data_IF_302987315512
#
_entry.id   IF_302987315512
#
_cell.length_a   1.000
_cell.length_b   1.000
_cell.length_c   1.000
_cell.angle_alpha   90.00
_cell.angle_beta   90.00
_cell.angle_gamma   90.00
#
_symmetry.space_group_name_H-M   'P 1'
#
loop_
_entity.id
_entity.type
_entity.pdbx_description
1 polymer ?
#
# COMPACT_ATOMS: atom_id res chain seq x y z
N UNK A 1 2.63 -12.61 31.93
CA UNK A 1 2.79 -12.48 30.33
C UNK A 1 1.64 -12.83 29.26
N UNK A 2 0.92 -11.81 28.87
CA UNK A 2 0.29 -12.07 27.90
C UNK A 2 0.14 -13.31 26.87
N UNK A 3 -1.21 -14.56 26.29
CA UNK A 3 -0.75 -15.18 25.30
C UNK A 3 -0.65 -14.44 24.11
N UNK A 4 -0.93 -12.95 23.62
CA UNK A 4 -0.60 -12.13 22.78
C UNK A 4 0.67 -11.51 22.99
N UNK A 5 1.29 -11.19 23.96
CA UNK A 5 2.81 -11.31 23.94
C UNK A 5 3.75 -12.59 23.84
N UNK A 6 2.94 -13.47 24.12
CA UNK A 6 4.25 -14.83 23.82
C UNK A 6 3.70 -15.57 22.35
N UNK A 7 2.72 -15.12 21.56
CA UNK A 7 2.73 -15.34 20.19
C UNK A 7 3.73 -14.27 19.74
N UNK A 8 4.09 -13.20 20.01
CA UNK A 8 4.63 -11.81 19.19
C UNK A 8 6.10 -12.47 19.67
N UNK A 9 6.38 -12.95 20.72
CA UNK A 9 7.68 -13.40 20.96
C UNK A 9 8.31 -15.04 20.49
N UNK A 10 7.38 -15.09 20.07
CA UNK A 10 7.51 -16.74 19.50
C UNK A 10 7.50 -16.01 17.91
N UNK A 11 6.86 -15.60 17.33
CA UNK A 11 7.03 -14.78 16.03
C UNK A 11 8.83 -14.01 15.26
N UNK A 12 8.95 -13.36 16.83
CA UNK A 12 9.87 -12.73 16.46
C UNK A 12 11.25 -13.98 16.92
N UNK A 13 11.03 -14.95 17.98
CA UNK A 13 12.46 -16.13 17.83
C UNK A 13 12.27 -16.89 16.20
N UNK A 14 11.15 -17.00 15.86
CA UNK A 14 10.95 -18.15 14.74
C UNK A 14 11.92 -17.16 13.78
N UNK A 15 11.70 -16.14 13.41
CA UNK A 15 12.48 -15.01 12.65
C UNK A 15 14.17 -15.13 12.74
N UNK A 16 14.58 -14.79 13.97
CA UNK A 16 16.02 -14.87 14.68
C UNK A 16 16.71 -15.58 14.16
N UNK A 17 15.82 -17.14 14.44
CA UNK A 17 16.46 -18.46 13.77
C UNK A 17 16.92 -18.61 12.43
N UNK A 18 16.14 -17.48 11.54
CA UNK A 18 16.35 -18.09 9.78
C UNK A 18 15.29 -18.83 9.62
N UNK A 19 14.18 -19.57 10.26
CA UNK A 19 13.12 -20.62 10.23
C UNK A 19 12.20 -20.15 8.78
N UNK A 20 12.32 -20.36 7.18
CA UNK A 20 12.30 -19.59 6.69
C UNK A 20 10.34 -19.81 6.79
N UNK A 21 9.50 -18.95 7.45
CA UNK A 21 8.39 -18.21 7.98
C UNK A 21 7.91 -18.09 6.59
N UNK A 22 6.87 -18.70 6.27
CA UNK A 22 5.81 -18.61 5.49
C UNK A 22 4.56 -17.59 5.92
N UNK A 23 4.85 -16.48 6.78
CA UNK A 23 4.24 -15.89 7.31
C UNK A 23 2.48 -15.47 6.43
N UNK A 24 1.57 -16.64 6.65
CA UNK A 24 0.51 -16.25 5.82
C UNK A 24 -0.26 -14.94 6.61
N UNK A 25 -0.96 -14.80 5.52
CA UNK A 25 -2.19 -13.53 6.31
C UNK A 25 -3.08 -14.09 7.53
N UNK A 26 -2.39 -15.15 7.70
CA UNK A 26 -3.23 -15.50 9.51
C UNK A 26 -2.67 -14.91 10.60
N UNK A 27 -2.05 -14.04 10.36
CA UNK A 27 -1.63 -13.63 11.65
C UNK A 27 -2.30 -12.22 11.93
N UNK A 28 -3.56 -12.21 11.63
CA UNK A 28 -4.23 -10.87 12.19
C UNK A 28 -5.08 -10.57 13.40
N UNK A 29 -4.72 -11.52 13.84
CA UNK A 29 -4.86 -11.68 15.69
C UNK A 29 -3.69 -11.54 16.55
N UNK A 30 -2.74 -11.40 15.35
CA UNK A 30 -1.30 -10.56 16.36
C UNK A 30 -0.95 -9.05 16.24
N UNK A 31 -1.40 -8.41 14.72
CA UNK A 31 -1.47 -6.84 14.48
C UNK A 31 -1.50 -6.20 15.84
N UNK A 32 -0.68 -4.61 16.36
CA UNK A 32 -1.00 -4.23 17.19
C UNK A 32 -2.30 -3.12 16.20
N UNK A 33 -3.07 -3.00 15.16
CA UNK A 33 -3.86 -2.65 14.87
C UNK A 33 -4.98 -2.75 15.03
N UNK A 34 -5.99 -2.64 15.87
CA UNK A 34 -7.17 -2.48 15.77
C UNK A 34 -8.12 -2.17 15.05
N UNK A 35 -7.81 -1.33 14.34
CA UNK A 35 -8.43 -0.59 13.26
C UNK A 35 -7.87 -0.64 11.88
N UNK A 36 -8.69 -1.39 10.72
CA UNK A 36 -7.94 -1.44 9.74
C UNK A 36 -8.57 -0.41 8.27
N UNK A 37 -9.71 -0.24 8.48
CA UNK A 37 -10.10 0.32 7.82
C UNK A 37 -11.48 1.13 7.87
N UNK A 38 -11.79 2.23 7.32
CA UNK A 38 -13.42 2.86 7.29
C UNK A 38 -14.44 2.60 6.41
N UNK A 39 -14.23 0.98 5.33
CA UNK A 39 -15.05 0.47 4.22
C UNK A 39 -14.95 1.37 3.55
N UNK A 40 -14.11 2.35 2.83
CA UNK A 40 -14.59 3.14 1.75
C UNK A 40 -14.21 2.40 0.57
N UNK A 41 -13.14 1.58 0.39
CA UNK A 41 -12.32 0.77 -0.42
C UNK A 41 -13.30 -0.98 -0.49
N UNK A 42 -13.39 -1.62 -1.54
CA UNK A 42 -13.38 -3.18 -1.11
C UNK A 42 -11.99 -3.52 -1.63
N UNK A 43 -11.72 -4.67 -1.02
CA UNK A 43 -10.10 -5.20 -0.94
C UNK A 43 -10.52 -6.76 -1.08
N UNK A 44 -10.05 -6.91 -2.35
CA UNK A 44 -9.53 -8.46 -2.91
C UNK A 44 -8.13 -8.63 -3.11
N UNK A 45 -8.04 -10.22 -2.51
CA UNK A 45 -6.64 -10.70 -2.68
C UNK A 45 -6.43 -10.99 -4.20
N UNK A 46 -5.74 -10.91 -4.97
CA UNK A 46 -5.07 -11.10 -6.21
C UNK A 46 -4.30 -12.44 -6.30
N UNK A 47 -4.26 -13.84 -7.27
CA UNK A 47 -3.13 -14.47 -7.51
C UNK A 47 -1.82 -13.70 -7.66
N UNK A 48 -1.02 -13.96 -6.89
CA UNK A 48 0.72 -13.93 -7.83
C UNK A 48 1.10 -15.40 -8.13
N UNK A 49 2.19 -14.73 -9.23
CA UNK A 49 2.82 -15.83 -10.07
C UNK A 49 3.51 -16.05 -8.93
N UNK A 50 3.96 -17.64 -8.67
CA UNK A 50 4.94 -18.09 -7.68
C UNK A 50 6.30 -17.60 -7.65
N UNK A 51 6.81 -16.69 -8.69
CA UNK A 51 7.97 -15.82 -8.47
C UNK A 51 7.83 -14.71 -8.29
N UNK A 52 6.82 -13.96 -7.30
CA UNK A 52 6.71 -12.66 -6.94
C UNK A 52 6.22 -12.93 -5.85
N UNK A 53 7.76 -12.72 -5.04
CA UNK A 53 7.30 -12.74 -3.39
C UNK A 53 6.30 -11.33 -2.84
N UNK A 54 5.78 -10.58 -3.56
CA UNK A 54 4.54 -9.82 -3.13
C UNK A 54 3.22 -10.32 -2.61
N UNK A 55 2.50 -10.03 -1.97
CA UNK A 55 1.01 -10.27 -1.87
C UNK A 55 0.31 -9.12 -2.66
N UNK A 56 -0.30 -9.41 -3.70
CA UNK A 56 -0.99 -8.48 -4.61
C UNK A 56 -2.62 -8.17 -3.92
N UNK A 57 -3.05 -7.11 -4.25
CA UNK A 57 -4.30 -6.72 -3.97
C UNK A 57 -5.40 -6.00 -4.71
N UNK A 58 -6.54 -6.64 -5.12
CA UNK A 58 -7.00 -5.48 -5.58
C UNK A 58 -8.01 -3.80 -5.13
N UNK A 59 -7.77 -3.03 -5.52
CA UNK A 59 -8.76 -2.05 -4.41
C UNK A 59 -9.65 -1.02 -5.61
N UNK A 60 -11.00 -1.33 -4.81
CA UNK A 60 -12.13 -0.77 -6.00
C UNK A 60 -12.55 0.59 -4.84
N UNK A 61 -12.96 1.72 -5.80
CA UNK A 61 -13.54 2.46 -5.06
C UNK A 61 -15.33 2.78 -5.76
N UNK A 62 -15.93 2.75 -4.68
CA UNK A 62 -17.14 3.42 -5.58
C UNK A 62 -17.01 4.28 -6.66
N UNK A 63 -18.04 4.58 -6.92
CA UNK A 63 -18.32 5.98 -8.55
C UNK A 63 -19.07 6.79 -7.51
N UNK A 64 -18.62 7.65 -7.82
CA UNK A 64 -19.05 9.05 -7.16
C UNK A 64 -20.03 9.64 -8.26
N UNK A 65 -20.26 9.74 -9.44
CA UNK A 65 -21.11 10.69 -10.59
C UNK A 65 -21.88 9.42 -10.75
N UNK A 66 -23.37 10.25 -10.31
CA UNK A 66 -24.56 9.44 -10.70
C UNK A 66 -24.64 8.57 -12.04
N UNK A 67 -24.23 8.98 -13.13
CA UNK A 67 -24.71 8.29 -14.89
C UNK A 67 -23.60 8.15 -15.21
N UNK A 68 -22.54 7.52 -14.52
CA UNK A 68 -21.28 6.71 -14.98
C UNK A 68 -20.68 5.32 -13.89
N UNK A 69 -20.78 4.12 -14.25
CA UNK A 69 -20.33 3.37 -13.26
C UNK A 69 -19.23 2.16 -13.89
N UNK A 70 -18.36 4.11 -13.85
CA UNK A 70 -16.93 3.78 -13.66
C UNK A 70 -16.36 3.39 -12.40
N UNK A 71 -16.64 1.79 -11.63
CA UNK A 71 -15.43 1.79 -10.38
C UNK A 71 -14.21 2.07 -10.93
N UNK A 72 -13.41 2.50 -9.75
CA UNK A 72 -11.96 3.08 -10.46
C UNK A 72 -10.98 1.35 -9.07
N UNK A 73 -10.61 0.75 -9.96
CA UNK A 73 -9.85 0.00 -9.80
C UNK A 73 -8.21 -0.27 -10.16
N UNK A 74 -7.92 -0.84 -9.09
CA UNK A 74 -5.99 -0.24 -8.94
C UNK A 74 -5.31 -1.70 -8.53
N UNK A 75 -4.45 -2.52 -9.31
CA UNK A 75 -3.89 -3.67 -8.27
C UNK A 75 -2.66 -3.18 -7.77
N UNK A 76 -3.01 -3.27 -6.70
CA UNK A 76 -1.51 -2.86 -6.28
C UNK A 76 -0.67 -4.17 -5.34
N UNK A 77 0.57 -3.87 -4.59
CA UNK A 77 1.19 -4.96 -4.60
C UNK A 77 1.29 -4.21 -3.31
N UNK A 78 1.63 -5.61 -2.29
CA UNK A 78 2.05 -4.79 -0.47
C UNK A 78 2.94 -6.02 -0.58
N UNK A 79 4.07 -5.23 0.05
CA UNK A 79 5.35 -5.80 0.07
C UNK A 79 5.37 -7.11 1.37
N UNK A 80 6.17 -8.18 0.66
CA UNK A 80 5.92 -9.75 1.88
C UNK A 80 6.58 -9.56 3.22
N UNK A 81 6.08 -10.57 3.92
CA UNK A 81 5.84 -10.33 5.27
C UNK A 81 7.58 -11.20 5.17
N UNK A 82 8.53 -10.85 4.46
CA UNK A 82 10.03 -11.37 4.52
C UNK A 82 10.53 -10.13 5.00
N UNK A 83 10.52 -10.16 6.63
CA UNK A 83 11.37 -9.36 7.50
C UNK A 83 12.51 -9.89 7.43
N UNK A 84 14.11 -9.17 6.88
CA UNK A 84 15.18 -9.08 7.34
C UNK A 84 15.90 -8.29 8.76
N UNK A 85 16.77 -8.52 8.90
CA UNK A 85 17.73 -8.07 10.08
C UNK A 85 18.08 -6.82 9.85
N UNK A 86 18.18 -5.92 8.82
CA UNK A 86 18.14 -5.12 8.17
C UNK A 86 16.70 -4.12 8.70
N UNK A 87 15.89 -4.74 8.37
CA UNK A 87 14.19 -3.79 8.11
C UNK A 87 13.98 -4.05 10.05
N UNK A 88 14.63 -5.18 10.97
CA UNK A 88 14.99 -5.02 12.33
C UNK A 88 15.21 -3.85 12.80
N UNK A 89 16.21 -3.16 12.22
CA UNK A 89 17.21 -2.57 12.90
C UNK A 89 17.50 -1.11 12.30
N UNK A 90 16.91 -0.87 10.94
CA UNK A 90 16.49 -0.22 9.97
C UNK A 90 15.28 1.07 10.32
N UNK A 91 15.18 2.27 9.40
CA UNK A 91 13.83 2.89 9.16
C UNK A 91 12.42 2.29 9.64
N UNK A 92 11.73 3.12 10.12
CA UNK A 92 10.21 2.49 10.09
C UNK A 92 9.25 1.98 9.36
N UNK A 93 9.57 0.90 9.21
CA UNK A 93 8.87 -0.14 7.88
C UNK A 93 6.99 -0.16 8.50
N UNK A 94 6.87 0.47 9.18
CA UNK A 94 5.07 1.03 9.70
C UNK A 94 4.17 0.87 8.24
N UNK A 95 4.87 1.68 7.47
CA UNK A 95 4.29 2.35 5.62
C UNK A 95 4.12 1.00 4.23
N UNK A 96 4.84 -0.18 4.92
CA UNK A 96 5.21 -1.17 4.14
C UNK A 96 4.38 -2.60 4.24
N UNK A 97 3.63 -2.35 5.20
CA UNK A 97 2.92 -3.70 5.32
C UNK A 97 1.58 -3.67 5.30
N UNK A 98 1.11 -2.42 4.96
CA UNK A 98 -1.11 -2.28 4.87
C UNK A 98 -0.86 -1.25 4.72
N UNK A 99 -2.19 -0.82 3.85
CA UNK A 99 -2.49 0.54 3.73
C UNK A 99 -3.70 0.70 5.21
N UNK A 100 -2.93 2.59 5.25
CA UNK A 100 -3.33 3.20 6.34
C UNK A 100 -4.66 3.47 6.04
N UNK A 101 -5.75 3.76 7.42
CA UNK A 101 -6.92 4.11 6.93
C UNK A 101 -7.41 5.43 6.69
N UNK A 102 -5.84 6.52 7.28
CA UNK A 102 -5.88 7.86 6.69
C UNK A 102 -5.73 7.92 5.21
N UNK A 103 -4.38 7.02 4.71
CA UNK A 103 -4.20 6.38 3.36
C UNK A 103 -5.52 6.33 2.52
N UNK A 104 -6.46 5.29 3.09
CA UNK A 104 -7.61 4.88 2.52
C UNK A 104 -8.96 6.28 2.18
N UNK A 105 -8.60 6.99 3.54
CA UNK A 105 -9.70 7.89 3.48
C UNK A 105 -9.03 9.45 2.95
N UNK A 106 -7.88 9.67 2.09
CA UNK A 106 -7.23 10.69 1.53
C UNK A 106 -7.88 9.63 0.12
N UNK A 107 -7.48 8.75 -0.37
CA UNK A 107 -7.81 8.55 -1.74
C UNK A 107 -9.11 8.25 -1.85
N UNK A 108 -10.29 8.37 -1.15
CA UNK A 108 -11.62 8.26 -0.96
C UNK A 108 -11.95 10.22 -1.45
N UNK A 109 -11.14 10.53 -0.59
CA UNK A 109 -11.37 12.06 -0.70
C UNK A 109 -10.81 12.65 -2.06
N UNK A 110 -10.17 12.66 -2.39
CA UNK A 110 -9.55 12.74 -3.69
C UNK A 110 -10.16 12.40 -4.80
N UNK A 111 -10.88 11.46 -4.94
CA UNK A 111 -11.75 10.98 -5.44
C UNK A 111 -12.89 11.11 -5.89
N UNK A 112 -13.61 11.65 -5.19
CA UNK A 112 -14.48 12.46 -4.55
C UNK A 112 -14.33 13.45 -5.24
N UNK A 113 -13.68 14.73 -4.40
CA UNK A 113 -13.37 15.78 -5.45
C UNK A 113 -12.16 15.63 -6.78
N UNK A 114 -11.97 14.52 -7.39
CA UNK A 114 -11.59 14.68 -8.17
C UNK A 114 -11.22 15.62 -9.27
N UNK A 115 -12.36 16.42 -9.42
CA UNK A 115 -12.01 17.53 -10.30
C UNK A 115 -11.20 18.72 -9.67
N UNK A 116 -10.84 18.69 -8.53
CA UNK A 116 -9.75 19.70 -8.11
C UNK A 116 -8.59 19.52 -8.76
N UNK A 117 -8.52 18.40 -9.21
CA UNK A 117 -6.83 17.83 -9.51
C UNK A 117 -6.62 18.01 -10.99
N UNK A 118 -7.84 18.13 -12.24
CA UNK A 118 -7.70 17.35 -12.87
C UNK A 118 -7.10 19.02 -14.14
N UNK A 119 -5.87 18.11 -14.53
CA UNK A 119 -4.86 19.03 -15.57
C UNK A 119 -4.02 19.53 -14.57
N UNK A 120 -4.29 19.59 -13.07
CA UNK A 120 -2.54 19.97 -12.47
C UNK A 120 -1.42 18.64 -12.15
N UNK A 121 -0.44 18.99 -12.04
CA UNK A 121 0.41 18.66 -11.33
C UNK A 121 0.61 18.22 -9.54
N UNK A 122 0.04 17.06 -9.21
CA UNK A 122 0.02 16.51 -8.20
C UNK A 122 0.99 15.73 -7.86
N UNK A 123 1.23 16.49 -6.17
CA UNK A 123 2.54 15.38 -5.50
C UNK A 123 1.91 14.88 -4.21
N UNK A 124 2.18 13.02 -4.07
CA UNK A 124 1.98 12.42 -2.86
C UNK A 124 3.34 12.61 -1.86
N UNK A 125 3.35 12.54 -0.77
CA UNK A 125 4.48 12.64 0.01
C UNK A 125 4.49 11.66 1.10
N UNK A 126 4.91 10.75 0.81
CA UNK A 126 5.31 9.16 1.74
C UNK A 126 3.75 8.77 1.53
N UNK A 127 4.00 8.27 0.51
CA UNK A 127 2.76 7.35 0.02
C UNK A 127 3.00 5.70 0.42
N UNK A 128 3.90 5.63 1.00
CA UNK A 128 4.13 4.08 1.53
C UNK A 128 4.47 3.25 0.00
N UNK A 129 4.03 2.06 0.42
CA UNK A 129 4.37 0.91 -0.41
C UNK A 129 3.05 1.17 -1.87
N UNK A 130 2.14 2.17 -1.80
CA UNK A 130 1.20 2.09 -2.57
C UNK A 130 0.83 3.60 -3.54
N UNK A 131 1.25 4.59 -2.98
CA UNK A 131 0.89 5.86 -3.01
C UNK A 131 -0.76 5.39 -3.84
N UNK A 132 -1.51 5.46 -2.74
CA UNK A 132 -3.00 5.34 -3.15
C UNK A 132 -3.69 6.49 -3.92
N UNK A 133 -3.52 7.35 -3.18
CA UNK A 133 -4.47 8.75 -3.66
C UNK A 133 -4.20 9.11 -5.04
N UNK A 134 -2.85 9.38 -5.17
CA UNK A 134 -2.22 9.71 -6.03
C UNK A 134 -2.31 9.02 -7.61
N UNK A 135 -1.99 7.29 -7.39
CA UNK A 135 -2.49 6.17 -8.22
C UNK A 135 -4.01 6.10 -8.62
N UNK A 136 -5.20 6.26 -7.71
CA UNK A 136 -6.25 6.16 -7.85
C UNK A 136 -6.83 7.54 -8.54
N UNK A 137 -6.50 9.22 -8.14
CA UNK A 137 -6.30 10.36 -9.24
C UNK A 137 -6.00 10.61 -10.72
N UNK A 138 -4.86 9.41 -10.67
CA UNK A 138 -3.99 9.60 -11.63
C UNK A 138 -4.91 8.25 -13.11
N UNK A 139 -5.49 7.78 -12.40
CA UNK A 139 -6.54 6.41 -13.24
C UNK A 139 -8.26 7.00 -13.67
N UNK A 140 -8.44 7.85 -12.81
CA UNK A 140 -9.57 8.77 -12.76
C UNK A 140 -9.90 9.73 -13.50
N UNK A 141 -8.63 10.46 -13.64
CA UNK A 141 -8.58 11.79 -14.13
C UNK A 141 -7.36 11.83 -15.11
N UNK A 142 -7.50 13.18 -16.07
CA UNK A 142 -6.26 13.55 -16.53
C UNK A 142 -5.49 14.33 -15.76
N UNK A 143 -4.26 13.92 -15.53
CA UNK A 143 -3.12 15.08 -14.42
C UNK A 143 -1.98 15.26 -15.80
N UNK A 144 -1.47 16.69 -15.15
CA UNK A 144 -0.60 16.97 -16.02
C UNK A 144 0.86 16.38 -14.99
N UNK A 145 0.74 15.93 -14.32
CA UNK A 145 2.20 15.11 -13.83
C UNK A 145 1.44 14.50 -12.62
N UNK A 146 1.90 13.40 -11.84
CA UNK A 146 2.01 12.79 -10.68
C UNK A 146 3.41 12.72 -10.22
N UNK A 147 3.75 12.80 -9.52
CA UNK A 147 4.92 13.13 -8.47
C UNK A 147 4.58 11.78 -7.40
N UNK A 148 4.84 10.51 -7.29
CA UNK A 148 4.70 10.04 -6.16
C UNK A 148 5.93 9.61 -5.24
N UNK A 149 6.20 9.74 -3.92
CA UNK A 149 7.47 10.07 -3.15
C UNK A 149 7.35 8.88 -1.94
N UNK A 150 8.37 8.52 -1.66
CA UNK A 150 8.03 8.20 -0.29
C UNK A 150 9.70 8.29 0.31
N UNK A 151 10.38 8.08 1.91
CA UNK A 151 11.54 7.70 2.19
C UNK A 151 12.37 6.80 2.11
N UNK A 152 11.43 5.35 1.42
CA UNK A 152 12.00 4.13 1.57
C UNK A 152 11.80 3.97 0.16
N UNK A 153 13.28 3.25 -0.31
CA UNK A 153 13.65 2.51 -1.36
C UNK A 153 12.98 1.84 -2.39
N UNK A 154 12.51 0.51 -0.92
CA UNK A 154 11.73 -0.39 -1.05
C UNK A 154 10.32 -0.23 -2.17
N UNK A 155 9.41 1.13 -1.39
CA UNK A 155 8.43 1.79 -1.67
C UNK A 155 8.27 2.40 -3.46
N UNK A 156 9.49 2.59 -3.54
CA UNK A 156 9.46 3.48 -4.47
C UNK A 156 9.55 2.82 -5.92
N UNK A 157 10.80 1.18 -5.22
CA UNK A 157 10.50 0.38 -6.27
C UNK A 157 9.46 -0.61 -6.75
N UNK A 158 8.32 -0.56 -5.63
CA UNK A 158 7.29 -1.05 -5.56
C UNK A 158 6.37 -0.47 -6.69
N UNK A 159 6.49 1.12 -6.79
CA UNK A 159 5.64 1.76 -7.94
C UNK A 159 5.69 1.44 -9.12
N UNK A 160 6.84 0.54 -9.42
CA UNK A 160 7.15 0.40 -10.93
C UNK A 160 6.66 -1.06 -11.92
N UNK A 161 6.44 -1.66 -10.74
CA UNK A 161 6.09 -3.36 -10.71
C UNK A 161 5.27 -3.80 -11.99
N UNK A 162 4.03 -2.57 -11.64
CA UNK A 162 2.70 -3.06 -12.59
C UNK A 162 3.04 -1.82 -13.63
N UNK A 163 3.73 -1.35 -13.81
CA UNK A 163 3.83 0.19 -14.67
C UNK A 163 2.83 1.14 -14.86
N UNK A 164 2.07 1.73 -13.39
CA UNK A 164 1.24 2.50 -13.80
C UNK A 164 1.36 3.67 -13.34
N UNK A 165 2.97 3.94 -13.25
CA UNK A 165 3.41 5.32 -13.22
C UNK A 165 4.50 5.65 -14.61
N UNK A 166 4.85 4.50 -15.45
CA UNK A 166 5.39 5.00 -16.69
C UNK A 166 5.45 6.32 -17.32
N UNK A 167 4.25 7.01 -16.89
CA UNK A 167 3.76 8.24 -17.02
C UNK A 167 3.54 9.21 -16.41
N UNK A 168 4.58 9.26 -15.45
CA UNK A 168 4.42 10.11 -13.98
C UNK A 168 6.00 9.90 -13.54
N UNK A 169 6.55 11.41 -12.61
CA UNK A 169 7.85 10.98 -11.91
C UNK A 169 7.83 10.37 -10.90
N UNK A 170 8.85 9.87 -10.32
CA UNK A 170 8.90 9.65 -9.17
C UNK A 170 10.24 9.82 -8.68
N UNK A 171 10.44 10.17 -7.15
CA UNK A 171 11.17 11.01 -6.17
C UNK A 171 11.43 9.79 -5.30
N UNK A 172 12.71 9.68 -4.73
CA UNK A 172 12.77 9.21 -3.09
C UNK A 172 13.14 10.92 -2.64
N UNK A 173 11.98 10.93 -1.30
CA UNK A 173 12.40 12.43 -0.57
C UNK A 173 13.46 11.53 0.53
N UNK A 174 14.38 12.25 0.68
CA UNK A 174 15.50 12.24 2.02
C UNK A 174 16.74 11.09 1.76
N UNK A 175 17.97 11.55 1.53
CA UNK A 175 19.16 10.99 2.30
C UNK A 175 19.87 11.88 2.96
#
# INVERSE_FOLDING_TARGET
MTELARQRWRMLGEILLSKNLQTSCEHDDISIMRFKTFGLCVRSSLKSNDQDDGTWCKIEFPSFQDNQSNVISLDIRLCSTKIDYADLIGFNNTGNTCIWPSEEVLAFYCLKEKEIFENKSVCELGGGMTCLAGLALARSISLNELVATDGNEKSIANYFIRNYLNRYKIFILFK
#
